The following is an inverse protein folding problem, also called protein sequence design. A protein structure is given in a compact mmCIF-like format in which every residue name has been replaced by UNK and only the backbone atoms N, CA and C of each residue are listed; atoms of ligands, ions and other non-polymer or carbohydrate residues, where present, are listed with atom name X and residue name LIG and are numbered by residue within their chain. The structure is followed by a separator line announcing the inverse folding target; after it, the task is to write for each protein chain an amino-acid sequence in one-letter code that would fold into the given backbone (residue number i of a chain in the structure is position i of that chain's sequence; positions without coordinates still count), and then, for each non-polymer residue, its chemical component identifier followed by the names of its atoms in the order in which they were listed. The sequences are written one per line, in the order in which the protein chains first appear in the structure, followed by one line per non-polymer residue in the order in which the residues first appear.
data_IF_216356058293
#
_entry.id   IF_216356058293
#
_cell.length_a   1.000
_cell.length_b   1.000
_cell.length_c   1.000
_cell.angle_alpha   90.00
_cell.angle_beta   90.00
_cell.angle_gamma   90.00
#
_symmetry.space_group_name_H-M   'P 1'
#
loop_
_entity.id
_entity.type
_entity.pdbx_description
1 polymer ?
#
# COMPACT_ATOMS: atom_id res chain seq x y z
N UNK A 1 -40.38 49.07 -25.36
CA UNK A 1 -39.76 49.11 -24.01
C UNK A 1 -38.92 47.38 -23.83
N UNK A 2 -37.82 48.10 -23.17
CA UNK A 2 -36.73 47.03 -22.95
C UNK A 2 -36.28 46.71 -21.51
N UNK A 3 -35.97 45.26 -21.76
CA UNK A 3 -36.16 44.71 -20.30
C UNK A 3 -34.82 44.56 -20.36
N UNK A 4 -33.95 45.21 -19.33
CA UNK A 4 -32.57 44.93 -19.02
C UNK A 4 -31.63 44.05 -18.45
N UNK A 5 -30.89 43.14 -18.34
CA UNK A 5 -30.38 41.94 -18.42
C UNK A 5 -29.25 42.45 -17.16
N UNK A 6 -29.81 42.29 -15.89
CA UNK A 6 -28.74 42.45 -14.98
C UNK A 6 -27.64 41.70 -14.87
N UNK A 7 -26.63 41.80 -15.66
CA UNK A 7 -25.08 41.27 -15.76
C UNK A 7 -24.77 41.44 -14.01
N UNK A 8 -24.68 40.63 -13.25
CA UNK A 8 -23.66 40.46 -12.25
C UNK A 8 -22.59 40.42 -12.42
N UNK A 9 -21.48 41.23 -12.61
CA UNK A 9 -20.12 41.57 -12.59
C UNK A 9 -19.57 40.97 -11.05
N UNK A 10 -18.27 40.09 -10.98
CA UNK A 10 -17.90 40.00 -9.95
C UNK A 10 -16.78 40.41 -9.56
N UNK A 11 -16.98 41.06 -8.07
CA UNK A 11 -16.33 42.04 -7.26
C UNK A 11 -14.59 41.65 -7.49
N UNK A 12 -14.60 42.88 -8.08
CA UNK A 12 -13.11 43.18 -8.07
C UNK A 12 -12.21 43.26 -6.81
N UNK A 13 -12.58 43.26 -5.71
CA UNK A 13 -12.36 43.64 -4.49
C UNK A 13 -11.37 41.60 -3.92
N UNK A 14 -11.81 41.02 -4.44
CA UNK A 14 -11.09 39.41 -3.80
C UNK A 14 -9.90 39.51 -4.43
N UNK A 15 -9.59 40.16 -5.09
CA UNK A 15 -7.97 40.14 -6.14
C UNK A 15 -7.30 40.56 -5.87
N UNK A 16 -7.58 41.70 -5.26
CA UNK A 16 -6.53 43.24 -4.35
C UNK A 16 -6.46 42.55 -2.85
N UNK A 17 -7.16 41.63 -2.40
CA UNK A 17 -6.88 41.21 -0.70
C UNK A 17 -5.97 39.85 -0.59
N UNK A 18 -6.43 39.27 -2.28
CA UNK A 18 -4.80 37.59 -2.70
C UNK A 18 -3.65 38.92 -2.94
N UNK A 19 -3.56 39.65 -4.08
CA UNK A 19 -2.52 40.13 -4.03
C UNK A 19 -1.68 40.75 -2.88
N UNK A 20 -2.25 41.28 -1.92
CA UNK A 20 -1.99 42.30 -0.59
C UNK A 20 -1.15 41.25 0.16
N UNK A 21 -1.82 39.73 0.45
CA UNK A 21 -1.55 38.45 1.10
C UNK A 21 -0.37 38.20 0.25
N UNK A 22 -0.24 38.02 -1.10
CA UNK A 22 0.79 36.99 -1.66
C UNK A 22 2.04 38.40 -1.38
N UNK A 23 1.62 39.32 -1.19
CA UNK A 23 3.25 40.49 -0.96
C UNK A 23 3.58 40.71 0.63
N UNK A 24 2.90 39.77 1.31
CA UNK A 24 3.29 39.75 2.96
C UNK A 24 3.90 38.14 2.65
N UNK A 25 3.26 37.18 1.69
CA UNK A 25 3.55 36.10 2.29
C UNK A 25 5.02 35.73 1.45
N UNK A 26 5.51 36.71 0.55
CA UNK A 26 7.15 36.33 0.07
C UNK A 26 8.13 37.03 0.37
N UNK A 27 8.04 37.61 2.08
CA UNK A 27 9.07 38.01 2.83
C UNK A 27 9.23 37.10 4.21
N UNK A 28 9.28 35.61 3.95
CA UNK A 28 9.97 34.91 4.69
C UNK A 28 11.33 34.97 3.91
N UNK A 29 12.50 35.29 5.04
CA UNK A 29 14.07 35.85 4.53
C UNK A 29 14.82 34.83 4.77
N UNK A 30 15.21 34.15 3.65
CA UNK A 30 16.56 33.78 3.21
C UNK A 30 17.22 32.65 3.80
N UNK A 31 16.73 32.08 4.98
CA UNK A 31 17.79 31.40 5.93
C UNK A 31 16.84 30.28 6.32
N UNK A 32 17.25 28.77 5.63
CA UNK A 32 16.98 27.63 5.70
C UNK A 32 16.78 27.57 7.29
N UNK A 33 15.77 26.45 8.23
CA UNK A 33 16.08 26.19 9.49
C UNK A 33 17.11 25.14 9.69
N UNK A 34 18.04 24.99 9.99
CA UNK A 34 19.26 24.39 10.98
C UNK A 34 18.76 22.63 10.58
N UNK A 35 17.22 22.11 10.75
CA UNK A 35 16.61 21.07 10.51
C UNK A 35 16.51 20.52 9.07
N UNK A 36 16.62 21.64 8.19
CA UNK A 36 16.74 21.13 6.43
C UNK A 36 17.79 21.09 5.88
N UNK A 37 18.32 22.02 6.76
CA UNK A 37 20.25 22.09 6.24
C UNK A 37 20.89 20.87 6.47
N UNK A 38 20.31 20.13 7.72
CA UNK A 38 21.01 19.29 8.35
C UNK A 38 20.45 18.17 7.21
N UNK A 39 19.20 17.72 7.01
CA UNK A 39 18.54 16.79 5.89
C UNK A 39 18.73 16.96 4.87
N UNK A 40 19.31 18.14 4.51
CA UNK A 40 19.54 18.29 3.15
C UNK A 40 21.26 17.65 3.20
N UNK A 41 22.28 17.74 3.93
CA UNK A 41 23.46 17.28 4.10
C UNK A 41 23.18 15.44 4.36
N UNK A 42 22.52 15.25 5.02
CA UNK A 42 22.41 13.87 4.94
C UNK A 42 21.77 12.98 3.76
N UNK A 43 20.91 14.38 3.22
CA UNK A 43 20.51 13.19 1.39
C UNK A 43 21.90 13.48 0.85
N UNK A 44 22.38 14.98 0.61
CA UNK A 44 23.36 14.54 -0.38
C UNK A 44 24.45 13.91 0.12
N UNK A 45 24.96 13.49 1.43
CA UNK A 45 25.71 12.36 1.79
C UNK A 45 25.33 10.89 1.07
N UNK A 46 24.27 10.44 2.01
CA UNK A 46 23.67 9.37 0.75
C UNK A 46 23.94 8.81 -0.16
N UNK A 47 23.50 10.23 -1.27
CA UNK A 47 23.54 9.97 -2.97
C UNK A 47 25.57 9.93 -2.80
N UNK A 48 25.94 10.18 -2.56
CA UNK A 48 27.32 10.87 -2.40
C UNK A 48 28.00 9.43 -1.95
N UNK A 49 27.28 8.72 -1.39
CA UNK A 49 28.28 7.42 -0.65
C UNK A 49 27.00 6.27 -1.45
N UNK A 50 26.33 6.40 -2.21
CA UNK A 50 25.96 5.67 -3.40
C UNK A 50 26.73 5.74 -4.48
N UNK A 51 27.63 6.84 -5.26
CA UNK A 51 28.38 7.15 -5.96
C UNK A 51 29.46 6.42 -5.64
N UNK A 52 29.85 7.42 -4.74
CA UNK A 52 31.27 6.30 -4.80
C UNK A 52 31.66 4.69 -3.88
N UNK A 53 30.29 4.50 -4.34
CA UNK A 53 29.98 2.97 -4.15
C UNK A 53 30.37 2.23 -2.78
N UNK A 54 30.59 3.46 -1.25
CA UNK A 54 30.06 2.93 -0.15
C UNK A 54 28.93 1.87 -0.12
N UNK A 55 28.00 1.93 -0.53
CA UNK A 55 26.78 1.05 -0.26
C UNK A 55 26.88 0.40 -0.59
N UNK A 56 27.31 0.29 -1.91
CA UNK A 56 27.85 -1.11 -2.52
C UNK A 56 28.63 -2.00 -2.10
N UNK A 57 30.26 -1.71 -1.48
CA UNK A 57 30.55 -2.66 -0.84
C UNK A 57 30.19 -3.14 0.69
N UNK A 58 29.08 -1.80 1.15
CA UNK A 58 28.37 -2.26 2.61
C UNK A 58 27.62 -3.51 1.73
N UNK A 59 26.34 -3.41 1.41
CA UNK A 59 25.47 -4.60 0.67
C UNK A 59 26.28 -5.84 0.46
N UNK A 60 27.35 -5.75 -0.47
CA UNK A 60 28.14 -7.15 -0.89
C UNK A 60 28.47 -7.15 0.43
N UNK A 61 29.49 -6.78 0.89
CA UNK A 61 29.76 -6.99 2.44
C UNK A 61 29.06 -8.24 2.87
N UNK A 62 27.88 -7.91 3.59
CA UNK A 62 26.75 -8.68 4.28
C UNK A 62 26.37 -9.57 3.54
N UNK A 63 26.28 -9.37 1.83
CA UNK A 63 25.82 -10.79 1.26
C UNK A 63 26.96 -11.59 1.66
N UNK A 64 27.87 -11.42 1.26
CA UNK A 64 29.25 -12.72 1.56
C UNK A 64 29.51 -12.89 2.84
N UNK A 65 29.15 -11.88 3.55
CA UNK A 65 28.91 -12.24 4.92
C UNK A 65 27.69 -13.34 5.54
N UNK A 66 27.18 -13.31 4.97
CA UNK A 66 25.72 -14.72 4.89
C UNK A 66 25.76 -15.70 4.54
N UNK A 67 26.63 -15.20 3.30
CA UNK A 67 27.38 -16.72 2.64
C UNK A 67 28.52 -17.22 3.29
N UNK A 68 29.17 -16.78 3.51
CA UNK A 68 30.63 -17.72 4.51
C UNK A 68 30.00 -18.49 5.49
N UNK A 69 28.94 -17.96 5.72
CA UNK A 69 27.92 -18.95 7.53
C UNK A 69 26.80 -19.83 6.80
N UNK A 70 26.29 -19.43 5.61
CA UNK A 70 25.08 -19.96 5.47
C UNK A 70 25.43 -21.30 4.50
N UNK A 71 26.51 -21.10 3.52
CA UNK A 71 27.23 -21.90 2.20
C UNK A 71 25.96 -21.52 1.25
N UNK A 72 24.86 -20.90 1.69
CA UNK A 72 24.26 -21.29 0.44
C UNK A 72 23.25 -19.41 -0.07
N UNK A 73 23.47 -19.46 -1.37
CA UNK A 73 23.78 -18.02 -1.70
C UNK A 73 22.01 -17.50 -1.56
N UNK A 74 20.90 -18.71 -1.93
CA UNK A 74 19.90 -18.00 -1.79
C UNK A 74 19.08 -17.99 -0.17
N UNK A 75 19.87 -18.51 0.57
CA UNK A 75 19.50 -17.98 1.69
C UNK A 75 20.02 -16.76 2.36
N UNK A 76 21.07 -16.30 1.85
CA UNK A 76 22.32 -15.33 2.00
C UNK A 76 21.25 -13.99 1.33
N UNK A 77 20.91 -14.26 0.40
CA UNK A 77 20.02 -13.23 -0.49
C UNK A 77 18.69 -12.82 0.53
N UNK A 78 17.51 -13.80 0.78
CA UNK A 78 16.78 -14.17 2.24
C UNK A 78 17.32 -13.03 3.54
N UNK A 79 18.34 -12.98 3.67
CA UNK A 79 19.19 -12.95 5.21
C UNK A 79 19.50 -11.25 4.85
N UNK A 80 20.08 -11.25 3.64
CA UNK A 80 19.99 -9.33 3.25
C UNK A 80 18.78 -8.93 3.63
N UNK A 81 17.58 -9.51 3.16
CA UNK A 81 16.28 -8.77 2.73
C UNK A 81 15.80 -8.79 4.47
N UNK A 82 16.05 -9.37 4.85
CA UNK A 82 15.94 -9.52 6.77
C UNK A 82 16.80 -8.17 7.23
N UNK A 83 17.74 -8.17 7.22
CA UNK A 83 19.26 -7.54 7.30
C UNK A 83 18.41 -6.29 7.17
N UNK A 84 17.84 -5.70 5.90
CA UNK A 84 17.78 -4.48 5.47
C UNK A 84 16.93 -4.20 6.04
N UNK A 85 15.57 -5.38 6.74
CA UNK A 85 14.72 -5.00 7.11
C UNK A 85 14.92 -4.17 8.65
N UNK A 86 15.68 -5.01 9.39
CA UNK A 86 15.92 -4.86 10.78
C UNK A 86 17.08 -3.09 10.94
N UNK A 87 17.43 -2.74 9.46
CA UNK A 87 18.52 -1.67 9.44
C UNK A 87 17.65 -0.60 9.58
N UNK A 88 16.44 -0.55 8.72
CA UNK A 88 15.79 0.35 8.59
C UNK A 88 14.05 0.39 9.54
N UNK A 89 14.37 -0.63 10.66
CA UNK A 89 13.49 -0.20 11.46
C UNK A 89 13.18 0.86 12.10
N UNK A 90 14.40 1.29 12.78
CA UNK A 90 14.32 2.58 12.99
C UNK A 90 13.55 3.95 12.65
N UNK A 91 13.61 4.13 11.40
CA UNK A 91 12.97 4.78 10.32
C UNK A 91 11.44 4.42 10.36
N UNK A 92 11.35 3.20 10.36
CA UNK A 92 10.09 2.39 10.57
C UNK A 92 8.83 2.60 11.51
N UNK A 93 10.02 2.67 12.87
CA UNK A 93 9.12 3.13 14.04
C UNK A 93 8.87 5.21 13.86
N UNK A 94 10.01 6.07 13.62
CA UNK A 94 9.94 6.94 13.52
C UNK A 94 8.63 7.78 12.46
N UNK A 95 8.19 6.99 10.92
CA UNK A 95 7.43 6.56 10.25
C UNK A 95 6.07 6.55 10.89
N UNK A 96 5.80 5.44 11.83
CA UNK A 96 5.01 5.28 12.22
C UNK A 96 4.05 6.07 13.36
N UNK A 97 5.15 6.74 14.44
CA UNK A 97 5.00 7.70 15.28
C UNK A 97 4.20 9.18 14.50
N UNK A 98 4.70 9.29 13.34
CA UNK A 98 4.68 10.61 12.73
C UNK A 98 3.45 10.39 11.22
N UNK A 99 2.46 9.17 11.52
CA UNK A 99 1.81 8.58 9.98
C UNK A 99 0.82 9.95 10.51
N UNK A 100 0.06 10.22 11.14
CA UNK A 100 -1.22 11.12 11.17
C UNK A 100 -0.74 12.66 10.57
N UNK A 101 0.24 13.08 11.28
CA UNK A 101 1.03 14.55 10.72
C UNK A 101 1.65 14.15 8.88
N UNK A 102 1.94 13.15 8.70
CA UNK A 102 2.40 12.99 7.39
C UNK A 102 1.44 12.97 6.26
N UNK A 103 -0.15 12.21 7.22
CA UNK A 103 -1.33 12.32 6.29
C UNK A 103 -2.10 13.12 6.14
N UNK A 104 -1.96 14.31 7.46
CA UNK A 104 -2.81 15.34 7.15
C UNK A 104 -1.92 16.32 6.52
N UNK A 105 -0.66 16.60 6.10
CA UNK A 105 0.38 17.37 4.97
C UNK A 105 -0.29 16.57 3.46
N UNK A 106 0.39 15.16 3.18
CA UNK A 106 -0.40 14.56 2.31
C UNK A 106 -1.86 15.06 1.77
N UNK A 107 -2.69 14.69 2.82
CA UNK A 107 -4.20 15.37 2.00
C UNK A 107 -4.21 16.87 1.71
N UNK A 108 -3.53 17.71 2.83
CA UNK A 108 -3.94 19.48 2.29
C UNK A 108 -2.79 19.57 0.64
N UNK A 109 -2.26 18.70 0.82
CA UNK A 109 -1.22 18.93 -0.76
C UNK A 109 -2.12 18.26 -2.01
N UNK A 110 -2.97 17.26 -1.71
CA UNK A 110 -3.84 16.61 -2.65
C UNK A 110 -5.05 17.45 -2.80
N UNK A 111 -5.39 18.15 -1.93
CA UNK A 111 -6.44 19.09 -1.84
C UNK A 111 -6.11 20.81 -2.96
N UNK A 112 -5.36 20.80 -2.88
CA UNK A 112 -4.80 21.29 -4.13
C UNK A 112 -4.11 20.85 -5.32
N UNK A 113 -5.60 21.46 -5.89
CA UNK A 113 -5.61 20.88 -7.75
C UNK A 113 -4.41 21.44 -8.49
N UNK A 114 -4.14 22.29 -8.71
CA UNK A 114 -2.55 22.96 -9.58
C UNK A 114 -1.61 22.43 -9.27
N UNK A 115 -0.47 22.14 -10.24
CA UNK A 115 0.63 21.83 -9.78
C UNK A 115 1.88 22.47 -9.61
N UNK A 116 1.30 24.04 -9.61
CA UNK A 116 1.96 25.42 -9.15
C UNK A 116 1.86 25.75 -8.15
N UNK A 117 0.84 25.49 -7.48
CA UNK A 117 0.54 25.64 -5.84
C UNK A 117 1.12 24.13 -5.14
N UNK A 118 1.09 23.56 -5.93
CA UNK A 118 1.74 21.68 -4.82
C UNK A 118 3.08 22.32 -4.56
N UNK A 119 3.62 22.85 -5.54
CA UNK A 119 5.26 22.88 -5.85
C UNK A 119 5.71 24.58 -4.56
N UNK A 120 4.68 25.38 -4.46
CA UNK A 120 4.66 26.43 -3.44
C UNK A 120 4.48 25.37 -2.15
N UNK A 121 3.78 24.63 -1.71
CA UNK A 121 3.02 24.10 -0.58
C UNK A 121 4.21 23.27 -0.12
N UNK A 122 5.14 22.22 -1.15
CA UNK A 122 5.80 21.90 -1.02
C UNK A 122 7.21 22.43 -0.56
N UNK A 123 8.01 23.75 -1.53
CA UNK A 123 8.85 25.06 -1.03
C UNK A 123 8.99 25.48 0.58
N UNK A 124 7.35 25.97 0.87
CA UNK A 124 6.96 26.25 1.85
C UNK A 124 7.45 25.83 3.22
N UNK A 125 6.55 23.71 2.95
CA UNK A 125 6.64 23.21 4.29
C UNK A 125 8.58 23.07 4.35
N UNK A 126 9.13 22.69 3.09
CA UNK A 126 11.09 22.50 3.14
C UNK A 126 11.10 23.99 3.88
N UNK A 127 11.16 24.82 3.65
CA UNK A 127 11.58 26.64 4.17
C UNK A 127 11.30 26.63 5.30
N UNK A 128 9.68 26.11 6.02
CA UNK A 128 9.57 26.18 7.46
C UNK A 128 9.76 25.28 8.32
N UNK A 129 10.99 24.11 7.13
CA UNK A 129 11.72 23.20 8.49
C UNK A 129 10.71 22.38 9.06
N UNK A 130 9.86 21.80 8.12
CA UNK A 130 8.15 21.09 8.44
C UNK A 130 9.35 19.53 9.14
N UNK A 131 9.39 18.79 10.27
CA UNK A 131 10.10 17.81 10.47
C UNK A 131 9.44 16.73 10.16
N UNK A 132 8.17 16.65 9.62
CA UNK A 132 7.54 15.49 9.51
C UNK A 132 8.08 15.09 7.82
N UNK A 133 7.58 16.65 7.01
CA UNK A 133 8.30 16.64 5.48
C UNK A 133 9.63 16.30 5.04
N UNK A 134 10.69 17.04 6.07
CA UNK A 134 11.89 16.69 6.21
C UNK A 134 12.03 14.99 6.77
N UNK A 135 11.56 14.65 7.26
CA UNK A 135 11.91 12.67 8.01
C UNK A 135 11.87 12.12 6.56
N UNK A 136 10.29 12.16 5.98
CA UNK A 136 9.76 11.39 5.12
C UNK A 136 10.78 12.02 4.10
N UNK A 137 11.46 13.06 3.38
CA UNK A 137 12.31 13.19 2.13
C UNK A 137 13.66 12.01 2.85
N UNK A 138 14.12 12.06 3.81
CA UNK A 138 15.47 11.05 4.11
C UNK A 138 15.26 9.91 4.42
N UNK A 139 14.12 9.45 4.68
CA UNK A 139 13.36 8.34 4.55
C UNK A 139 13.80 7.27 3.63
N UNK A 140 12.33 8.60 2.46
CA UNK A 140 12.49 7.85 0.99
C UNK A 140 14.11 7.97 0.52
N UNK A 141 14.87 8.80 0.88
CA UNK A 141 16.58 8.66 -0.33
C UNK A 141 16.98 7.22 0.45
N UNK A 142 17.01 7.51 1.57
CA UNK A 142 17.72 6.28 2.08
C UNK A 142 16.86 4.67 1.40
N UNK A 143 15.43 4.63 1.20
CA UNK A 143 15.04 3.57 0.89
C UNK A 143 15.28 3.36 -1.00
N UNK A 144 15.19 4.43 -1.78
CA UNK A 144 15.54 4.86 -2.88
C UNK A 144 17.32 4.17 -3.20
N UNK A 145 18.41 5.03 -2.47
CA UNK A 145 19.45 4.51 -2.33
C UNK A 145 19.85 2.77 -2.37
N UNK A 146 19.46 2.47 -1.16
CA UNK A 146 19.83 1.43 -0.85
C UNK A 146 18.73 0.34 -2.04
N UNK A 147 17.34 0.37 -2.36
CA UNK A 147 17.16 -0.37 -3.39
C UNK A 147 18.16 -0.38 -4.61
N UNK A 148 18.27 0.73 -5.05
CA UNK A 148 19.57 0.94 -6.84
C UNK A 148 20.33 0.26 -6.08
N UNK A 149 21.13 0.34 -4.97
CA UNK A 149 22.45 -0.11 -4.81
C UNK A 149 22.27 -2.36 -4.52
N UNK A 150 21.30 -2.35 -4.15
CA UNK A 150 21.28 -3.89 -4.08
C UNK A 150 20.73 -4.31 -5.54
N UNK A 151 19.82 -3.41 -6.25
CA UNK A 151 19.32 -3.94 -7.15
C UNK A 151 20.93 -4.15 -8.66
N UNK A 152 21.57 -2.76 -8.56
CA UNK A 152 23.09 -2.92 -8.89
C UNK A 152 24.20 -3.92 -8.81
N UNK A 153 24.15 -4.52 -7.69
CA UNK A 153 24.85 -5.62 -6.78
C UNK A 153 23.84 -6.97 -7.42
N UNK A 154 23.04 -7.47 -7.55
CA UNK A 154 22.49 -8.23 -8.11
C UNK A 154 22.30 -8.53 -9.52
N UNK A 155 22.42 -7.37 -10.59
CA UNK A 155 23.03 -7.46 -11.73
C UNK A 155 23.83 -6.96 -12.19
N UNK A 156 24.81 -7.12 -11.02
CA UNK A 156 26.46 -7.56 -11.38
C UNK A 156 26.57 -9.14 -11.36
N UNK A 157 26.75 -10.19 -12.18
CA UNK A 157 26.92 -11.51 -12.31
C UNK A 157 28.31 -11.87 -11.17
N UNK A 158 28.13 -11.48 -10.20
CA UNK A 158 28.60 -11.80 -9.50
C UNK A 158 28.73 -13.61 -9.15
N UNK A 159 27.68 -14.10 -9.59
CA UNK A 159 27.73 -15.71 -9.42
C UNK A 159 28.61 -15.88 -10.16
N UNK A 160 28.91 -15.68 -11.37
CA UNK A 160 29.62 -16.79 -11.94
C UNK A 160 31.20 -15.96 -12.15
N UNK A 161 31.26 -14.48 -12.18
CA UNK A 161 32.75 -14.16 -12.06
C UNK A 161 32.93 -13.21 -10.88
N UNK A 162 34.45 -13.41 -10.48
CA UNK A 162 34.62 -13.14 -9.04
C UNK A 162 34.63 -11.45 -9.08
N UNK A 163 34.19 -11.18 -7.65
CA UNK A 163 34.07 -9.53 -7.39
C UNK A 163 35.15 -9.09 -6.90
N UNK A 164 35.54 -8.09 -7.73
CA UNK A 164 37.11 -7.36 -7.13
C UNK A 164 36.75 -7.43 -5.70
N UNK A 165 37.84 -8.19 -4.95
CA UNK A 165 37.72 -8.39 -3.23
C UNK A 165 37.85 -6.79 -3.13
N UNK A 166 38.36 -5.72 -3.46
CA UNK A 166 38.72 -3.92 -2.76
C UNK A 166 37.27 -3.55 -2.69
N UNK A 167 36.28 -4.25 -3.07
CA UNK A 167 34.58 -3.74 -2.99
C UNK A 167 34.40 -4.39 -1.69
N UNK A 168 34.77 -5.19 -1.01
CA UNK A 168 34.79 -5.69 -0.04
C UNK A 168 35.77 -5.40 1.52
N UNK A 169 34.55 -5.66 2.90
CA UNK A 169 34.99 -5.14 3.71
C UNK A 169 36.61 -6.23 4.13
N UNK A 170 37.61 -5.76 4.62
CA UNK A 170 38.47 -6.71 4.69
C UNK A 170 38.39 -8.05 5.65
N UNK A 171 37.51 -7.81 6.61
CA UNK A 171 36.51 -8.85 7.16
C UNK A 171 36.02 -9.46 7.06
N UNK A 172 35.40 -9.60 5.45
CA UNK A 172 34.30 -10.63 5.05
C UNK A 172 35.15 -11.59 4.61
N UNK A 173 34.86 -13.02 4.80
CA UNK A 173 35.21 -13.87 4.04
C UNK A 173 35.24 -13.96 2.87
N UNK A 174 36.07 -13.87 1.59
CA UNK A 174 36.02 -13.77 0.09
C UNK A 174 35.55 -15.68 -0.06
N UNK A 175 34.73 -15.73 -0.92
CA UNK A 175 34.49 -16.77 -0.88
C UNK A 175 34.91 -17.94 -2.31
N UNK A 176 34.45 -19.12 -2.38
CA UNK A 176 35.71 -19.87 -3.41
C UNK A 176 34.18 -19.69 -4.62
N UNK A 177 34.73 -19.96 -5.34
CA UNK A 177 33.90 -19.43 -6.89
C UNK A 177 34.18 -21.18 -7.27
N UNK A 178 32.82 -21.42 -8.55
CA UNK A 178 31.72 -20.67 -8.78
C UNK A 178 30.52 -20.55 -7.29
N UNK A 179 29.98 -19.28 -6.90
CA UNK A 179 29.15 -19.62 -6.11
C UNK A 179 28.24 -20.64 -5.77
N UNK A 180 28.23 -21.58 -4.79
CA UNK A 180 27.50 -22.62 -4.30
C UNK A 180 25.45 -22.45 -4.15
N UNK A 181 24.83 -23.77 -4.46
CA UNK A 181 23.58 -23.26 -3.99
C UNK A 181 22.90 -22.02 -4.34
N UNK A 182 23.04 -22.18 -5.72
CA UNK A 182 22.22 -20.64 -6.41
C UNK A 182 20.55 -21.07 -6.77
N UNK A 183 20.03 -22.33 -6.22
CA UNK A 183 18.82 -22.68 -6.60
C UNK A 183 17.87 -22.80 -5.53
N UNK A 184 17.20 -21.69 -5.43
CA UNK A 184 15.93 -21.31 -3.87
C UNK A 184 15.22 -22.67 -4.18
N UNK A 185 14.76 -22.73 -3.09
CA UNK A 185 13.86 -24.16 -2.85
C UNK A 185 12.30 -23.52 -1.59
N UNK A 186 11.68 -22.74 -2.86
CA UNK A 186 10.43 -22.01 -1.90
C UNK A 186 9.25 -22.97 -1.52
N UNK A 187 9.07 -23.73 -0.32
CA UNK A 187 7.84 -24.23 -0.13
C UNK A 187 6.07 -23.44 -0.84
N UNK A 188 5.81 -23.56 -1.19
CA UNK A 188 4.26 -23.19 -1.66
C UNK A 188 3.25 -24.26 -1.71
N UNK A 189 2.16 -23.40 -1.38
CA UNK A 189 0.82 -24.73 -1.61
C UNK A 189 0.13 -24.81 -3.07
N UNK A 190 0.58 -26.10 -3.24
CA UNK A 190 0.02 -26.13 -4.81
C UNK A 190 -1.28 -26.70 -4.58
N UNK A 191 -2.85 -26.69 -5.16
CA UNK A 191 -3.93 -27.62 -5.65
C UNK A 191 -3.39 -28.81 -6.13
N UNK A 192 -3.60 -29.52 -5.64
CA UNK A 192 -2.62 -31.43 -6.09
C UNK A 192 -4.14 -31.92 -6.76
N UNK A 193 -5.55 -31.82 -6.24
CA UNK A 193 -6.54 -32.51 -7.14
C UNK A 193 -7.35 -31.07 -6.89
N UNK A 194 -8.30 -31.22 -8.26
CA UNK A 194 -9.27 -30.56 -8.95
C UNK A 194 -10.35 -31.33 -8.77
N UNK A 195 -11.30 -30.61 -7.96
CA UNK A 195 -12.85 -31.75 -8.44
C UNK A 195 -13.81 -30.36 -9.64
N UNK A 196 -13.82 -31.28 -10.83
CA UNK A 196 -15.14 -30.42 -11.23
C UNK A 196 -16.18 -30.78 -11.02
N UNK A 197 -17.43 -30.54 -10.58
CA UNK A 197 -18.21 -30.10 -9.94
C UNK A 197 -19.31 -30.50 -11.03
N UNK A 198 -18.96 -30.29 -12.22
CA UNK A 198 -20.02 -30.39 -13.48
C UNK A 198 -20.59 -29.49 -13.75
N UNK A 199 -21.29 -29.04 -14.96
CA UNK A 199 -22.38 -28.16 -15.02
C UNK A 199 -23.58 -28.00 -14.78
N UNK A 200 -23.94 -29.28 -14.21
CA UNK A 200 -25.38 -29.31 -13.06
C UNK A 200 -25.32 -28.94 -11.71
N UNK A 201 -23.86 -28.78 -11.03
CA UNK A 201 -23.94 -28.11 -10.18
C UNK A 201 -23.72 -26.73 -10.04
N UNK A 202 -23.20 -26.17 -10.79
CA UNK A 202 -22.48 -24.78 -11.21
C UNK A 202 -24.22 -24.00 -11.39
N UNK A 203 -25.17 -24.81 -12.47
CA UNK A 203 -26.35 -24.41 -12.15
C UNK A 203 -27.72 -24.46 -11.78
N UNK A 204 -27.15 -25.15 -10.69
CA UNK A 204 -27.91 -25.21 -9.45
C UNK A 204 -27.61 -24.04 -8.42
N UNK A 205 -26.01 -23.77 -8.14
CA UNK A 205 -25.72 -23.17 -7.65
C UNK A 205 -26.11 -21.91 -7.78
N UNK A 206 -26.44 -21.48 -9.27
CA UNK A 206 -26.57 -20.44 -10.09
C UNK A 206 -28.40 -20.08 -9.41
N UNK A 207 -29.16 -21.05 -9.61
CA UNK A 207 -30.14 -21.31 -8.97
C UNK A 207 -30.42 -20.69 -7.95
N UNK A 208 -30.09 -21.24 -7.18
CA UNK A 208 -30.24 -21.31 -5.52
C UNK A 208 -29.87 -19.49 -5.91
N UNK A 209 -28.55 -19.38 -5.72
CA UNK A 209 -28.45 -17.72 -5.35
C UNK A 209 -29.13 -16.54 -6.27
N UNK A 210 -29.74 -17.30 -7.56
CA UNK A 210 -31.02 -15.95 -8.25
C UNK A 210 -31.97 -15.70 -7.30
N UNK A 211 -32.77 -17.66 -6.68
CA UNK A 211 -34.09 -17.59 -5.74
C UNK A 211 -33.58 -16.76 -4.84
N UNK A 212 -32.97 -16.88 -3.78
CA UNK A 212 -32.40 -16.14 -2.71
C UNK A 212 -32.29 -14.92 -3.13
N UNK A 213 -31.61 -14.70 -3.97
CA UNK A 213 -31.45 -12.69 -4.37
C UNK A 213 -33.02 -12.45 -4.45
N UNK A 214 -33.78 -13.09 -4.95
CA UNK A 214 -35.56 -12.41 -5.38
C UNK A 214 -36.33 -12.72 -4.15
N UNK A 215 -36.08 -13.93 -3.32
CA UNK A 215 -36.57 -13.77 -2.16
C UNK A 215 -36.11 -12.65 -1.19
N UNK A 216 -35.14 -12.03 -0.96
CA UNK A 216 -34.16 -10.90 -0.41
C UNK A 216 -34.59 -9.18 -0.97
N UNK A 217 -35.06 -9.59 -2.12
CA UNK A 217 -35.44 -8.72 -2.41
C UNK A 217 -36.97 -8.30 -2.40
N UNK A 218 -38.17 -9.11 -2.87
CA UNK A 218 -39.04 -9.53 -2.25
C UNK A 218 -39.39 -9.21 -0.86
N UNK A 219 -38.63 -9.63 -0.10
CA UNK A 219 -38.89 -9.52 1.50
C UNK A 219 -38.44 -8.41 2.01
N UNK A 220 -37.54 -7.59 1.67
CA UNK A 220 -36.94 -6.38 1.62
C UNK A 220 -38.00 -5.15 1.37
N UNK A 221 -38.71 -5.35 -0.09
CA UNK A 221 -39.71 -4.93 -0.73
C UNK A 221 -40.98 -5.07 0.09
N UNK A 222 -41.47 -5.89 0.75
CA UNK A 222 -42.42 -5.86 1.58
C UNK A 222 -42.42 -5.50 3.04
N UNK A 223 -41.21 -5.71 3.94
CA UNK A 223 -40.66 -5.10 4.90
C UNK A 223 -41.07 -3.84 4.74
N UNK A 224 -40.22 -2.81 3.40
CA UNK A 224 -40.75 -1.42 3.43
C UNK A 224 -41.88 -0.98 3.16
N UNK A 225 -42.94 -2.33 2.14
CA UNK A 225 -44.28 -1.73 2.52
C UNK A 225 -44.96 -1.75 3.64
N UNK A 226 -45.07 -2.75 4.75
CA UNK A 226 -45.36 -3.22 5.97
C UNK A 226 -45.03 -1.51 6.61
N UNK A 227 -43.65 -0.90 6.37
CA UNK A 227 -43.61 0.28 7.40
C UNK A 227 -43.96 1.31 6.77
N UNK A 228 -45.16 1.15 5.71
CA UNK A 228 -45.53 2.41 5.00
C UNK A 228 -44.62 3.71 4.23
N UNK A 229 -43.46 2.72 3.89
CA UNK A 229 -42.34 3.94 3.24
C UNK A 229 -42.57 4.09 1.57
N UNK A 230 -43.23 3.07 1.27
CA UNK A 230 -43.16 2.74 -0.59
C UNK A 230 -44.99 2.69 -0.25
N UNK A 231 -45.41 3.03 -1.92
CA UNK A 231 -46.79 2.90 -2.30
C UNK A 231 -46.45 1.21 -2.98
N UNK A 232 -48.03 1.00 -2.86
CA UNK A 232 -47.96 -0.84 -3.82
C UNK A 232 -47.17 -0.75 -4.83
N UNK A 233 -46.06 -1.97 -4.75
CA UNK A 233 -45.71 -2.41 -5.53
C UNK A 233 -45.52 -2.51 -6.98
N UNK A 234 -45.42 -1.63 -8.11
CA UNK A 234 -46.14 -1.88 -9.59
C UNK A 234 -44.95 -3.01 -9.86
N UNK A 235 -45.49 -4.03 -10.95
CA UNK A 235 -45.00 -5.02 -11.30
C UNK A 235 -43.63 -3.95 -12.91
N UNK A 236 -44.19 -2.78 -13.16
CA UNK A 236 -43.42 -2.32 -13.73
C UNK A 236 -41.90 -1.38 -13.04
N UNK A 237 -42.16 -1.34 -11.72
CA UNK A 237 -40.88 -0.86 -10.84
C UNK A 237 -40.12 -1.65 -10.42
N UNK A 238 -40.61 -3.29 -10.15
CA UNK A 238 -39.75 -3.90 -10.47
C UNK A 238 -38.60 -4.39 -11.73
N UNK A 239 -39.50 -4.15 -12.82
CA UNK A 239 -38.24 -4.49 -13.95
C UNK A 239 -37.10 -3.25 -14.23
N UNK A 240 -37.41 -2.40 -13.84
CA UNK A 240 -36.46 -1.19 -13.45
C UNK A 240 -35.40 -1.29 -13.18
N UNK A 241 -35.80 -1.63 -11.51
CA UNK A 241 -34.59 -1.95 -10.52
C UNK A 241 -33.70 -3.19 -10.83
N UNK A 242 -34.20 -4.13 -11.27
CA UNK A 242 -33.08 -5.52 -11.16
C UNK A 242 -32.32 -5.59 -12.49
N UNK A 243 -32.40 -5.05 -13.82
CA UNK A 243 -31.94 -4.80 -15.29
C UNK A 243 -31.33 -3.53 -15.53
N UNK A 244 -30.68 -2.98 -14.35
CA UNK A 244 -29.43 -1.97 -14.80
C UNK A 244 -28.29 -2.62 -15.86
N UNK A 245 -28.12 -1.98 -17.27
CA UNK A 245 -27.46 -2.19 -18.03
C UNK A 245 -26.39 -3.20 -17.78
N UNK A 246 -25.94 -2.06 -16.28
CA UNK A 246 -24.53 -2.99 -15.51
C UNK A 246 -24.75 -4.80 -15.00
N UNK A 247 -25.88 -4.70 -15.08
CA UNK A 247 -25.99 -6.23 -13.93
C UNK A 247 -25.58 -7.22 -14.89
N UNK A 248 -26.18 -7.12 -16.33
CA UNK A 248 -25.86 -8.59 -17.23
C UNK A 248 -24.10 -8.51 -16.76
N UNK A 249 -23.46 -7.79 -17.43
CA UNK A 249 -21.90 -7.64 -17.77
C UNK A 249 -21.53 -8.08 -16.38
N UNK A 250 -21.42 -7.66 -14.73
CA UNK A 250 -21.39 -8.26 -13.85
C UNK A 250 -21.86 -9.71 -13.70
N UNK A 251 -23.09 -9.79 -14.03
CA UNK A 251 -23.59 -11.31 -13.89
C UNK A 251 -22.64 -12.01 -14.55
N UNK A 252 -22.22 -12.17 -15.97
CA UNK A 252 -21.46 -12.37 -16.70
C UNK A 252 -20.03 -12.73 -16.11
N UNK A 253 -19.27 -11.60 -15.79
CA UNK A 253 -18.40 -11.95 -15.03
C UNK A 253 -18.16 -12.65 -13.98
N UNK A 254 -19.23 -12.83 -12.93
CA UNK A 254 -19.07 -13.64 -11.85
C UNK A 254 -19.71 -14.96 -11.97
N UNK A 255 -20.42 -15.03 -13.24
CA UNK A 255 -20.72 -16.47 -13.82
C UNK A 255 -19.20 -17.42 -13.66
N UNK A 256 -18.44 -16.61 -15.20
CA UNK A 256 -17.20 -16.73 -15.68
C UNK A 256 -16.51 -17.28 -14.33
N UNK A 257 -16.40 -16.27 -13.53
CA UNK A 257 -15.15 -16.72 -12.42
C UNK A 257 -15.96 -17.83 -11.12
N UNK A 258 -17.16 -17.75 -11.11
CA UNK A 258 -17.77 -18.79 -9.89
C UNK A 258 -17.54 -20.03 -11.19
N UNK A 259 -17.63 -20.09 -12.18
CA UNK A 259 -17.39 -21.26 -13.34
C UNK A 259 -16.06 -22.00 -13.11
N UNK A 260 -14.93 -20.59 -13.37
CA UNK A 260 -13.59 -21.44 -12.96
C UNK A 260 -13.31 -21.49 -12.03
N UNK A 261 -14.15 -21.48 -10.44
CA UNK A 261 -13.79 -21.72 -8.90
C UNK A 261 -14.56 -22.89 -8.75
N UNK A 262 -15.36 -23.19 -9.12
CA UNK A 262 -16.65 -24.74 -8.83
C UNK A 262 -15.74 -25.85 -10.01
N UNK A 263 -15.76 -25.24 -11.23
CA UNK A 263 -14.76 -26.11 -12.02
C UNK A 263 -13.62 -26.50 -11.92
N UNK A 264 -13.05 -26.00 -11.16
CA UNK A 264 -11.38 -26.20 -10.29
C UNK A 264 -11.41 -26.17 -8.86
N UNK A 265 -12.36 -26.71 -8.67
CA UNK A 265 -12.78 -26.55 -6.81
C UNK A 265 -11.53 -27.29 -6.28
N UNK A 266 -10.45 -26.98 -5.22
CA UNK A 266 -9.24 -27.43 -4.43
C UNK A 266 -9.72 -28.54 -3.81
N UNK A 267 -9.46 -29.83 -4.06
CA UNK A 267 -10.01 -30.58 -2.69
C UNK A 267 -8.68 -31.51 -2.17
N UNK A 268 -7.44 -31.56 -2.85
CA UNK A 268 -6.25 -31.48 -2.18
C UNK A 268 -5.41 -30.40 -2.37
N UNK A 269 -4.78 -29.92 -1.26
CA UNK A 269 -3.43 -29.41 -0.74
C UNK A 269 -2.37 -29.84 -1.04
N UNK A 270 -1.73 -30.13 -2.00
CA UNK A 270 -0.07 -30.77 -1.08
C UNK A 270 1.17 -29.16 -1.21
N UNK A 271 2.09 -29.47 -1.13
CA UNK A 271 3.58 -28.63 -0.75
C UNK A 271 4.26 -29.32 -1.88
N UNK A 272 3.87 -27.76 -2.53
CA UNK A 272 5.52 -28.43 -4.04
C UNK A 272 6.62 -27.28 -3.97
N UNK A 273 7.44 -27.40 -4.30
CA UNK A 273 8.45 -26.71 -4.31
C UNK A 273 8.77 -25.98 -5.39
N UNK A 274 8.86 -24.81 -4.88
CA UNK A 274 8.81 -23.45 -6.33
C UNK A 274 10.91 -23.18 -6.56
N UNK A 275 11.37 -23.85 -7.50
CA UNK A 275 12.81 -23.54 -7.92
C UNK A 275 12.88 -22.86 -9.14
N UNK A 276 14.27 -22.06 -8.68
CA UNK A 276 15.15 -21.41 -9.77
C UNK A 276 16.40 -20.97 -9.42
N UNK A 277 17.06 -20.39 -10.22
CA UNK A 277 18.54 -20.31 -10.18
C UNK A 277 18.34 -18.59 -9.97
N UNK A 278 19.05 -18.22 -8.34
CA UNK A 278 19.07 -16.87 -7.95
C UNK A 278 20.06 -15.91 -9.50
N UNK A 279 20.38 -16.10 -10.27
CA UNK A 279 21.43 -15.41 -11.08
C UNK A 279 20.84 -14.84 -12.20
N UNK A 280 19.86 -15.46 -12.54
CA UNK A 280 18.85 -15.80 -13.73
C UNK A 280 17.49 -14.91 -13.54
N UNK A 281 16.73 -14.89 -14.30
CA UNK A 281 15.43 -14.06 -13.87
C UNK A 281 14.39 -15.43 -14.22
N UNK A 282 13.39 -15.51 -13.19
CA UNK A 282 12.45 -16.85 -13.17
C UNK A 282 10.91 -16.16 -13.61
N UNK A 283 9.80 -16.43 -14.65
CA UNK A 283 9.17 -16.27 -15.41
C UNK A 283 8.04 -16.05 -14.48
N UNK A 284 8.07 -17.15 -13.79
CA UNK A 284 7.05 -17.79 -12.92
C UNK A 284 6.82 -17.19 -11.46
N UNK A 285 7.88 -16.87 -11.15
CA UNK A 285 8.18 -16.39 -9.81
C UNK A 285 7.57 -14.97 -9.79
N UNK A 286 7.72 -14.73 -11.21
CA UNK A 286 7.49 -13.35 -11.42
C UNK A 286 6.19 -12.51 -11.51
N UNK A 287 5.77 -13.71 -12.50
CA UNK A 287 3.61 -13.95 -12.37
C UNK A 287 3.56 -14.61 -10.81
N UNK A 288 3.88 -14.97 -9.98
CA UNK A 288 3.54 -14.84 -8.55
C UNK A 288 3.79 -13.63 -7.77
N UNK A 289 4.64 -13.30 -7.95
CA UNK A 289 4.87 -11.94 -7.20
C UNK A 289 3.99 -10.46 -7.52
N UNK A 290 4.08 -10.73 -8.96
CA UNK A 290 2.86 -9.58 -9.72
C UNK A 290 1.59 -9.87 -9.02
N UNK A 291 1.06 -11.15 -9.06
CA UNK A 291 -0.62 -11.16 -8.84
C UNK A 291 -0.47 -10.76 -7.05
N UNK A 292 0.59 -11.40 -6.51
CA UNK A 292 0.62 -11.12 -4.98
C UNK A 292 0.52 -9.06 -4.77
N UNK A 293 1.28 -8.51 -5.79
CA UNK A 293 1.79 -7.11 -5.20
C UNK A 293 0.13 -6.92 -5.58
N UNK A 294 -0.38 -6.91 -6.70
CA UNK A 294 -2.03 -6.68 -7.32
C UNK A 294 -3.24 -6.95 -6.12
N UNK A 295 -2.52 -7.93 -5.52
CA UNK A 295 -3.35 -8.54 -4.37
C UNK A 295 -3.63 -7.54 -3.28
N UNK A 296 -2.40 -7.56 -2.86
CA UNK A 296 -1.99 -6.61 -1.41
C UNK A 296 -2.41 -5.25 -1.40
N UNK A 297 -1.84 -5.11 -2.65
CA UNK A 297 -2.84 -3.42 -3.02
C UNK A 297 -4.02 -2.97 -3.13
N UNK A 298 -4.84 -3.79 -3.75
CA UNK A 298 -6.39 -4.09 -3.85
C UNK A 298 -6.76 -4.22 -2.12
N UNK A 299 -6.38 -5.47 -1.87
CA UNK A 299 -6.95 -5.88 -0.15
C UNK A 299 -6.66 -4.20 0.76
N UNK A 300 -5.38 -3.19 1.01
CA UNK A 300 -5.53 -2.05 1.57
C UNK A 300 -6.41 -1.18 1.00
N UNK A 301 -6.24 -0.39 -0.35
CA UNK A 301 -7.24 0.44 -0.46
C UNK A 301 -8.56 -0.37 -0.18
N UNK A 302 -8.94 -1.60 -0.62
CA UNK A 302 -10.47 -1.64 -0.43
C UNK A 302 -10.81 -1.11 1.47
N UNK A 303 -9.58 -1.92 1.98
CA UNK A 303 -9.61 -1.28 3.37
C UNK A 303 -10.09 0.03 3.71
N UNK A 304 -8.89 1.31 3.38
CA UNK A 304 -8.72 2.56 3.55
C UNK A 304 -10.35 2.80 2.72
N UNK A 305 -11.07 2.79 1.75
CA UNK A 305 -12.43 2.53 1.32
C UNK A 305 -13.43 2.52 2.34
N UNK A 306 -13.08 1.25 2.72
CA UNK A 306 -14.24 0.78 4.09
C UNK A 306 -13.76 2.10 5.32
N UNK A 307 -12.69 2.41 5.43
CA UNK A 307 -12.67 3.26 6.28
C UNK A 307 -13.34 5.03 6.59
N UNK A 308 -13.41 5.13 5.28
CA UNK A 308 -13.15 6.21 4.93
C UNK A 308 -15.19 6.40 4.68
N UNK A 309 -15.57 5.69 4.05
CA UNK A 309 -17.13 5.20 4.10
C UNK A 309 -17.70 5.44 5.70
N UNK A 310 -17.01 4.95 6.65
CA UNK A 310 -17.62 5.07 8.00
C UNK A 310 -17.65 6.35 8.59
N UNK A 311 -16.14 6.96 8.49
CA UNK A 311 -15.90 8.26 8.79
C UNK A 311 -16.80 9.22 8.06
N UNK A 312 -16.97 8.82 7.13
CA UNK A 312 -18.14 10.07 6.18
C UNK A 312 -19.83 9.62 6.67
N UNK A 313 -19.65 8.43 6.71
CA UNK A 313 -21.78 8.26 7.64
C UNK A 313 -21.24 8.74 8.90
N UNK A 314 -20.47 8.73 10.08
CA UNK A 314 -20.19 9.27 10.77
C UNK A 314 -19.99 10.74 11.47
N UNK A 315 -19.77 11.59 9.88
CA UNK A 315 -20.00 13.35 9.20
C UNK A 315 -20.99 13.37 8.98
N UNK A 316 -22.28 12.56 8.79
CA UNK A 316 -23.75 12.64 8.17
C UNK A 316 -23.43 12.89 6.74
N UNK A 317 -22.73 12.67 6.22
CA UNK A 317 -22.65 13.27 4.64
C UNK A 317 -23.92 11.84 3.84
N UNK A 318 -23.73 12.73 2.89
CA UNK A 318 -25.62 12.02 2.23
C UNK A 318 -25.19 10.73 1.77
N UNK A 319 -25.63 9.43 1.86
CA UNK A 319 -25.31 8.33 1.27
C UNK A 319 -25.45 8.13 0.08
N UNK A 320 -25.83 8.34 -0.61
CA UNK A 320 -25.72 8.97 -1.74
C UNK A 320 -24.65 8.81 -2.62
N UNK A 321 -23.94 10.10 -2.27
CA UNK A 321 -22.61 10.79 -2.63
C UNK A 321 -21.61 9.97 -1.42
N UNK A 322 -21.45 9.18 -0.52
CA UNK A 322 -21.01 8.25 -0.10
C UNK A 322 -20.40 7.12 -1.00
N UNK A 323 -21.77 6.69 -1.48
CA UNK A 323 -21.44 5.46 -2.46
C UNK A 323 -21.14 5.66 -3.97
N UNK A 324 -21.49 6.94 -4.33
CA UNK A 324 -20.66 7.51 -5.10
C UNK A 324 -18.85 7.56 -5.65
N UNK A 325 -18.79 8.46 -3.98
CA UNK A 325 -17.10 8.30 -3.90
C UNK A 325 -16.56 7.23 -3.57
N UNK A 326 -17.35 6.27 -3.36
CA UNK A 326 -17.00 4.86 -3.03
C UNK A 326 -16.91 3.97 -4.31
N UNK A 327 -17.45 4.19 -4.94
CA UNK A 327 -17.28 3.35 -6.77
C UNK A 327 -16.21 4.16 -7.75
N UNK A 328 -16.15 5.42 -7.35
CA UNK A 328 -14.62 5.96 -8.42
C UNK A 328 -12.92 5.92 -7.47
N UNK A 329 -13.49 5.76 -5.93
CA UNK A 329 -12.33 5.00 -5.48
C UNK A 329 -11.61 3.93 -5.81
N UNK A 330 -12.96 3.31 -5.57
CA UNK A 330 -12.67 1.28 -5.84
C UNK A 330 -11.99 1.32 -7.59
N UNK A 331 -12.72 2.02 -8.58
CA UNK A 331 -11.86 1.81 -10.06
C UNK A 331 -10.95 2.51 -9.87
N UNK A 332 -10.55 3.79 -9.68
CA UNK A 332 -9.07 4.27 -9.37
C UNK A 332 -8.40 3.12 -8.46
N UNK A 333 -8.46 2.71 -7.93
CA UNK A 333 -7.49 1.14 -6.71
C UNK A 333 -7.14 0.46 -7.64
N UNK A 334 -8.26 -0.12 -8.20
CA UNK A 334 -8.30 -1.32 -9.08
C UNK A 334 -7.48 -1.34 -10.32
N UNK A 335 -7.58 0.28 -11.02
CA UNK A 335 -6.65 0.82 -11.89
C UNK A 335 -5.07 0.56 -11.45
N UNK A 336 -5.11 1.20 -10.81
CA UNK A 336 -3.96 1.31 -9.63
C UNK A 336 -3.09 -0.01 -9.67
N UNK A 337 -3.46 -0.85 -9.17
CA UNK A 337 -3.11 -1.93 -8.89
C UNK A 337 -2.90 -3.02 -9.88
N UNK A 338 -3.80 -3.18 -11.04
CA UNK A 338 -3.54 -3.70 -12.02
C UNK A 338 -2.23 -3.13 -13.05
N UNK A 339 -2.10 -1.89 -13.27
CA UNK A 339 -1.01 -1.07 -13.31
C UNK A 339 0.23 -1.27 -13.19
N UNK A 340 0.24 -1.00 -11.30
CA UNK A 340 1.43 -1.63 -10.38
C UNK A 340 1.69 -2.98 -10.73
N UNK A 341 0.45 -3.87 -10.64
CA UNK A 341 0.83 -5.36 -10.89
C UNK A 341 1.71 -5.80 -12.05
N UNK A 342 1.40 -5.22 -13.38
CA UNK A 342 1.96 -5.02 -14.18
C UNK A 342 3.55 -4.80 -14.48
N UNK A 343 3.46 -3.39 -14.20
CA UNK A 343 4.78 -2.85 -14.20
C UNK A 343 5.84 -3.91 -13.54
N UNK A 344 5.15 -4.34 -12.40
CA UNK A 344 6.24 -5.15 -11.22
C UNK A 344 6.38 -6.30 -12.11
N UNK A 345 5.58 -6.93 -13.04
CA UNK A 345 5.85 -7.57 -14.02
C UNK A 345 7.19 -7.81 -14.93
N UNK A 346 6.39 -6.48 -15.97
CA UNK A 346 7.57 -6.49 -16.32
C UNK A 346 9.14 -5.91 -16.17
N UNK A 347 9.27 -4.91 -15.27
CA UNK A 347 10.35 -4.84 -14.53
C UNK A 347 10.93 -6.28 -13.79
N UNK A 348 10.33 -6.63 -13.20
CA UNK A 348 11.16 -8.14 -12.86
C UNK A 348 11.23 -8.93 -13.52
N UNK A 349 10.37 -9.19 -14.85
CA UNK A 349 11.20 -10.28 -15.97
C UNK A 349 11.99 -9.66 -16.79
N UNK A 350 12.72 -8.36 -16.27
CA UNK A 350 14.13 -7.90 -16.61
C UNK A 350 15.23 -8.06 -15.42
N UNK A 351 15.44 -8.52 -14.61
CA UNK A 351 16.17 -9.05 -13.44
C UNK A 351 16.30 -9.96 -12.78
N UNK A 352 17.41 -10.41 -12.39
CA UNK A 352 17.78 -11.70 -11.82
C UNK A 352 16.64 -11.70 -10.44
N UNK A 353 16.54 -13.01 -10.96
CA UNK A 353 15.63 -13.61 -9.30
C UNK A 353 16.20 -13.52 -8.22
N UNK A 354 17.53 -13.12 -7.67
CA UNK A 354 17.66 -12.76 -6.62
C UNK A 354 17.40 -11.72 -5.96
N UNK A 355 17.15 -10.55 -6.84
CA UNK A 355 16.51 -9.08 -6.61
C UNK A 355 15.18 -9.34 -6.12
N UNK A 356 14.33 -9.78 -6.95
CA UNK A 356 13.37 -10.24 -6.78
C UNK A 356 12.95 -10.84 -4.84
N UNK A 357 13.54 -12.06 -5.07
CA UNK A 357 13.56 -12.66 -3.75
C UNK A 357 13.60 -12.12 -2.44
N UNK A 358 14.46 -11.15 -2.54
CA UNK A 358 14.75 -10.12 -1.23
C UNK A 358 13.84 -9.13 -1.58
N UNK A 359 13.54 -8.79 -2.63
CA UNK A 359 11.53 -7.69 -2.25
C UNK A 359 10.78 -8.62 -1.96
N UNK A 360 10.42 -10.13 -2.51
CA UNK A 360 9.17 -10.76 -1.92
C UNK A 360 9.71 -10.54 -0.51
N UNK A 361 10.57 -11.12 -0.04
CA UNK A 361 11.07 -11.50 1.41
C UNK A 361 10.67 -9.98 2.42
N UNK A 362 10.38 -8.73 1.55
CA UNK A 362 10.35 -7.26 2.56
C UNK A 362 8.76 -7.05 2.39
N UNK A 363 8.45 -7.36 1.21
CA UNK A 363 7.25 -7.46 0.71
C UNK A 363 5.85 -8.52 1.86
N UNK A 364 6.59 -9.89 2.26
CA UNK A 364 6.51 -10.81 3.13
C UNK A 364 6.12 -10.45 4.24
N UNK A 365 7.50 -9.83 4.80
CA UNK A 365 7.19 -8.87 5.72
C UNK A 365 6.45 -7.76 6.40
N UNK A 366 6.62 -6.85 5.20
CA UNK A 366 5.47 -5.66 5.02
C UNK A 366 3.97 -6.19 5.85
N UNK A 367 3.89 -6.92 4.87
CA UNK A 367 2.45 -8.12 5.28
C UNK A 367 2.13 -8.35 6.96
N UNK A 368 3.12 -8.65 7.18
CA UNK A 368 3.03 -9.41 8.39
C UNK A 368 3.07 -8.39 9.19
N UNK A 369 3.93 -7.04 9.27
CA UNK A 369 4.18 -6.14 9.89
C UNK A 369 3.08 -5.45 10.89
N UNK A 370 1.66 -5.31 10.08
CA UNK A 370 1.10 -4.50 10.87
C UNK A 370 0.35 -5.28 11.81
N UNK A 371 0.62 -6.92 11.91
CA UNK A 371 0.23 -8.06 12.67
C UNK A 371 1.08 -8.38 13.71
N UNK A 372 1.98 -7.86 13.92
CA UNK A 372 3.80 -7.96 14.55
C UNK A 372 4.10 -6.75 15.12
N UNK A 373 5.24 -5.81 14.20
CA UNK A 373 6.28 -5.16 14.80
C UNK A 373 5.26 -4.04 15.20
N UNK A 374 4.19 -3.34 14.04
CA UNK A 374 3.27 -2.28 13.98
C UNK A 374 2.36 -2.24 15.15
N UNK A 375 1.73 -3.21 15.27
CA UNK A 375 0.68 -3.39 16.62
C UNK A 375 1.79 -3.32 17.88
N UNK A 376 3.03 -3.94 17.90
CA UNK A 376 3.65 -3.75 18.93
C UNK A 376 4.44 -2.36 19.64
N UNK A 377 4.20 -1.65 18.55
CA UNK A 377 4.71 -0.21 18.08
C UNK A 377 3.91 0.64 19.09
N UNK A 378 2.34 0.16 18.62
CA UNK A 378 1.50 1.40 18.75
C UNK A 378 0.94 0.72 20.34
N UNK A 379 0.66 -0.49 20.73
CA UNK A 379 0.14 -1.25 21.97
C UNK A 379 1.11 -0.64 22.96
N UNK A 380 2.88 -0.28 22.94
CA UNK A 380 3.92 -0.06 23.46
C UNK A 380 3.60 1.92 23.88
N UNK A 381 3.20 2.03 22.97
CA UNK A 381 3.30 3.73 23.24
C UNK A 381 2.09 4.54 23.14
N UNK A 382 0.57 3.26 23.77
CA UNK A 382 -0.47 4.13 24.11
C UNK A 382 -0.03 5.24 25.32
N UNK A 383 -0.30 6.31 25.63
CA UNK A 383 -0.07 7.19 26.74
C UNK A 383 -0.60 6.33 28.23
N UNK A 384 -0.08 6.12 29.02
CA UNK A 384 -0.87 6.02 30.11
C UNK A 384 -1.68 7.28 30.56
N UNK A 385 -2.91 6.85 30.52
CA UNK A 385 -3.51 8.22 31.06
C UNK A 385 -2.92 8.42 32.00
N UNK A 386 -2.75 10.12 32.13
CA UNK A 386 -2.34 10.58 33.43
C UNK A 386 -2.40 10.29 34.85
N UNK A 387 -2.57 10.26 35.48
CA UNK A 387 -2.53 9.50 37.02
C UNK A 387 -3.87 10.56 37.19
N UNK A 388 -4.23 11.51 37.02
CA UNK A 388 -5.09 12.90 37.55
C UNK A 388 -6.83 12.21 36.73
N UNK A 389 -6.49 11.75 35.39
CA UNK A 389 -7.14 10.97 34.85
C UNK A 389 -8.14 9.97 35.09
N UNK A 390 -7.07 8.93 35.73
CA UNK A 390 -6.86 7.59 36.06
C UNK A 390 -8.24 7.81 37.45
N UNK A 391 -7.44 8.83 38.55
CA UNK A 391 -8.38 9.15 39.40
C UNK A 391 -10.25 9.97 39.55
N UNK A 392 -9.91 10.69 38.60
CA UNK A 392 -11.33 10.72 37.93
C UNK A 392 -12.00 10.50 37.20
N UNK A 393 -11.82 9.35 37.13
CA UNK A 393 -12.46 8.47 36.39
C UNK A 393 -12.92 6.97 37.15
N UNK A 394 -11.95 6.85 38.07
CA UNK A 394 -12.28 6.09 39.59
C UNK A 394 -13.29 7.04 40.36
N UNK A 395 -12.90 8.05 40.49
CA UNK A 395 -14.16 8.90 41.47
C UNK A 395 -15.69 9.05 40.95
N UNK A 396 -15.32 9.12 39.51
CA UNK A 396 -16.54 9.04 38.69
C UNK A 396 -17.53 7.55 38.23
N UNK A 397 -16.50 7.00 39.17
CA UNK A 397 -17.03 5.23 38.84
C UNK A 397 -17.74 4.92 40.53
N UNK A 398 -17.10 5.62 41.00
CA UNK A 398 -17.23 5.30 42.83
C UNK A 398 -18.64 6.07 43.01
N UNK A 399 -18.76 7.37 42.26
CA UNK A 399 -19.97 8.61 43.01
C UNK A 399 -21.31 7.83 41.65
N UNK A 400 -21.32 6.83 40.61
CA UNK A 400 -21.91 5.66 40.13
C UNK A 400 -22.62 5.27 40.68
N UNK A 401 -21.76 4.53 41.34
CA UNK A 401 -22.12 3.25 42.13
C UNK A 401 -23.03 3.13 43.25
N UNK A 402 -22.57 4.65 43.83
CA UNK A 402 -23.14 4.94 45.40
C UNK A 402 -24.86 5.45 45.45
N UNK A 403 -25.13 5.93 43.73
CA UNK A 403 -26.29 5.97 43.25
C UNK A 403 -27.33 5.04 42.72
N UNK A 404 -26.65 4.09 42.82
CA UNK A 404 -27.74 2.61 42.79
C UNK A 404 -27.67 1.82 44.31
#
# INVERSE_FOLDING_TARGET
MSESANIITPNSDSTSDQVSQENRLSNVTGILPLTSLIVLFLVGLFFWWMLTGQLFRFYASAVFLFYSVTKSMWISVILLGVFQTLVLIPLRIFRTIRADSLKDMHDRVAMLQHPGLQQQALRKSFNLGNKAFLFYLLDFTIQLTTFLTIGKLFLTDFYSHPLNPARLYSWVPYPEYPILDRFFKLPYPVITNTMDLGWRTIILVWVAIFVFQIVLSVGRNFVAYARGLVKKPTVASLKSQTLSKYSLGYLGVVFWLSWLILSHLPTGLGIKIFSGDVAFQNSTFNTVTAIATFLTLLWFDVHEIAEKKTKAREAKVAKSLIDKMGRIMFRESMFTAIMVGLGAYFITNQIPCAFELSVFTLELISLLSPLTLDKWIREGMKPKPPAEVKAEVESRVEAATVLK
#
